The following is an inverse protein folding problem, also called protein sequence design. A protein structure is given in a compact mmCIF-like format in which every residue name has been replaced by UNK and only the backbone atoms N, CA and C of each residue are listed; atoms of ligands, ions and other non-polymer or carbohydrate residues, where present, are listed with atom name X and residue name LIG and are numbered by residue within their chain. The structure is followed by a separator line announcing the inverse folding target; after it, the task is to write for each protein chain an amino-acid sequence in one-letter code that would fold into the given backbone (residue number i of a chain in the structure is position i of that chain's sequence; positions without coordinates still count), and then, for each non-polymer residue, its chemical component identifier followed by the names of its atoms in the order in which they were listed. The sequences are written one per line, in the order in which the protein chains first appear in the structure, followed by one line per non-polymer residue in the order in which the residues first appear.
data_IF_837318221966
#
_entry.id   IF_837318221966
#
_cell.length_a   1.000
_cell.length_b   1.000
_cell.length_c   1.000
_cell.angle_alpha   90.00
_cell.angle_beta   90.00
_cell.angle_gamma   90.00
#
_symmetry.space_group_name_H-M   'P 1'
#
loop_
_entity.id
_entity.type
_entity.pdbx_description
1 polymer ?
#
# COMPACT_ATOMS: atom_id res chain seq x y z
N UNK A 1 -13.01 -35.58 -2.89
CA UNK A 1 -13.57 -34.48 -2.86
C UNK A 1 -13.00 -33.34 -3.04
N UNK A 2 -13.47 -32.65 -3.48
CA UNK A 2 -12.56 -31.15 -4.08
C UNK A 2 -13.55 -30.46 -3.25
N UNK A 3 -13.22 -29.57 -1.95
CA UNK A 3 -13.72 -28.13 -2.13
C UNK A 3 -13.63 -27.69 -3.06
N UNK A 4 -14.54 -27.15 -3.64
CA UNK A 4 -14.52 -25.26 -3.91
C UNK A 4 -14.60 -24.75 -3.21
N UNK A 5 -14.34 -23.98 -2.31
CA UNK A 5 -14.37 -22.72 -1.86
C UNK A 5 -14.72 -21.49 -3.21
N UNK A 6 -16.38 -21.31 -3.13
CA UNK A 6 -16.64 -20.46 -3.57
C UNK A 6 -15.89 -18.90 -3.28
N UNK A 7 -15.04 -18.34 -4.48
CA UNK A 7 -14.17 -17.00 -4.28
C UNK A 7 -15.48 -16.27 -3.55
N UNK A 8 -16.08 -15.22 -2.51
CA UNK A 8 -17.04 -14.96 -2.62
C UNK A 8 -16.06 -13.15 -3.18
N UNK A 9 -17.48 -13.28 -3.50
CA UNK A 9 -17.25 -11.61 -4.78
C UNK A 9 -17.27 -11.10 -3.35
N UNK A 10 -16.49 -10.36 -2.81
CA UNK A 10 -16.41 -9.19 -1.88
C UNK A 10 -17.21 -7.92 -3.09
N UNK A 11 -17.99 -7.16 -2.20
CA UNK A 11 -18.33 -5.77 -3.20
C UNK A 11 -17.73 -5.12 -2.97
N UNK A 12 -17.21 -4.46 -4.08
CA UNK A 12 -16.13 -2.85 -4.50
C UNK A 12 -15.92 -1.95 -3.11
N UNK A 13 -17.70 -2.00 -2.74
CA UNK A 13 -17.89 -1.01 -1.75
C UNK A 13 -17.47 -1.19 0.14
N UNK A 14 -17.07 -2.35 0.05
CA UNK A 14 -16.70 -3.06 1.38
C UNK A 14 -15.20 -3.41 1.43
N UNK A 15 -14.66 -2.72 0.38
CA UNK A 15 -13.21 -3.05 0.40
C UNK A 15 -12.18 -1.79 0.48
N UNK A 16 -11.32 -1.82 1.24
CA UNK A 16 -10.86 -0.71 1.96
C UNK A 16 -9.22 -0.83 0.70
N UNK A 17 -10.05 0.00 -0.19
CA UNK A 17 -9.05 0.65 -1.65
C UNK A 17 -8.90 2.28 -1.36
N UNK A 18 -7.38 2.33 -0.91
CA UNK A 18 -6.22 3.66 -1.08
C UNK A 18 -5.59 3.24 -2.10
N UNK A 19 -5.66 4.08 -3.17
CA UNK A 19 -4.39 4.02 -4.00
C UNK A 19 -3.02 4.60 -3.66
N UNK A 20 -2.03 4.27 -3.70
CA UNK A 20 -1.03 4.93 -3.33
C UNK A 20 -0.06 5.65 -4.39
N UNK A 21 -0.45 6.89 -4.37
CA UNK A 21 0.32 7.93 -5.71
C UNK A 21 1.47 7.38 -5.91
N UNK A 22 1.61 7.20 -7.39
CA UNK A 22 2.82 6.81 -8.00
C UNK A 22 4.37 7.44 -7.11
N UNK A 23 4.34 8.75 -7.15
CA UNK A 23 5.45 9.89 -6.82
C UNK A 23 5.56 9.17 -5.19
N UNK A 24 4.89 8.44 -4.65
CA UNK A 24 5.36 8.08 -3.33
C UNK A 24 6.22 6.30 -3.27
N UNK A 25 5.78 5.46 -4.25
CA UNK A 25 6.50 4.39 -4.39
C UNK A 25 8.00 5.42 -5.44
N UNK A 26 7.87 5.83 -6.14
CA UNK A 26 8.86 6.53 -6.40
C UNK A 26 9.80 6.87 -5.87
N UNK A 27 9.36 7.86 -4.67
CA UNK A 27 10.53 8.04 -3.68
C UNK A 27 11.45 7.06 -2.58
N UNK A 28 10.29 6.02 -2.24
CA UNK A 28 11.21 4.97 -1.95
C UNK A 28 12.37 4.38 -2.36
N UNK A 29 11.71 3.97 -3.56
CA UNK A 29 12.35 3.21 -4.44
C UNK A 29 13.63 3.78 -5.28
N UNK A 30 13.84 5.26 -5.08
CA UNK A 30 14.88 6.46 -5.57
C UNK A 30 15.67 7.04 -4.29
N UNK A 31 15.18 7.47 -3.37
CA UNK A 31 16.29 8.16 -2.10
C UNK A 31 16.27 6.63 -1.55
N UNK A 32 16.04 5.57 -1.23
CA UNK A 32 16.35 4.84 -0.25
C UNK A 32 16.98 3.31 -1.23
N UNK A 33 16.15 2.85 -2.11
CA UNK A 33 16.38 1.22 -2.44
C UNK A 33 17.61 1.77 -3.43
N UNK A 34 17.38 2.79 -3.92
CA UNK A 34 18.68 3.05 -5.42
C UNK A 34 19.62 4.00 -4.74
N UNK A 35 19.12 4.73 -4.09
CA UNK A 35 20.29 5.94 -3.74
C UNK A 35 21.19 5.67 -3.03
N UNK A 36 20.11 4.95 -1.15
CA UNK A 36 20.65 5.08 -0.03
C UNK A 36 21.10 3.90 0.00
N UNK A 37 20.56 2.51 -0.32
CA UNK A 37 21.09 0.67 0.13
C UNK A 37 21.85 0.22 -1.87
N UNK A 38 21.95 1.05 -2.34
CA UNK A 38 22.08 0.60 -3.88
C UNK A 38 21.93 -1.39 -4.64
N UNK A 39 20.56 -1.53 -4.37
CA UNK A 39 19.98 -2.31 -4.78
C UNK A 39 19.86 -2.52 -6.20
N UNK A 40 20.52 -3.16 -6.87
CA UNK A 40 20.15 -3.50 -8.17
C UNK A 40 18.29 -4.09 -8.84
N UNK A 41 17.42 -3.10 -8.62
CA UNK A 41 16.01 -4.02 -8.21
C UNK A 41 16.16 -3.80 -10.36
N UNK A 42 16.98 -3.55 -11.36
CA UNK A 42 16.74 -3.44 -12.60
C UNK A 42 16.67 -5.17 -12.86
N UNK A 43 17.49 -6.12 -12.21
CA UNK A 43 17.18 -7.51 -12.51
C UNK A 43 16.56 -8.38 -11.90
N UNK A 44 15.67 -7.72 -11.06
CA UNK A 44 14.31 -8.05 -10.12
C UNK A 44 13.04 -8.23 -10.45
N UNK A 45 12.44 -8.94 -9.68
CA UNK A 45 10.82 -9.26 -10.06
C UNK A 45 10.20 -8.57 -8.94
N UNK A 46 9.43 -8.32 -9.41
CA UNK A 46 8.31 -7.23 -8.21
C UNK A 46 7.15 -7.85 -7.86
N UNK A 47 6.37 -8.33 -7.18
CA UNK A 47 4.85 -8.46 -7.11
C UNK A 47 4.62 -7.33 -6.34
N UNK A 48 2.99 -6.86 -6.78
CA UNK A 48 1.92 -6.13 -5.98
C UNK A 48 0.93 -6.93 -5.38
N UNK A 49 0.81 -7.51 -4.73
CA UNK A 49 -0.50 -8.13 -4.75
C UNK A 49 -1.98 -7.75 -4.11
N UNK A 50 -2.05 -6.79 -4.17
CA UNK A 50 -3.20 -5.63 -3.74
C UNK A 50 -3.13 -4.50 -4.91
N UNK A 51 -3.29 -4.76 -5.54
CA UNK A 51 -2.81 -3.57 -6.59
C UNK A 51 -3.52 -2.65 -6.58
N UNK A 52 -5.04 -2.83 -6.49
CA UNK A 52 -5.71 -1.35 -6.88
C UNK A 52 -5.51 -1.25 -8.66
N UNK A 53 -5.96 0.04 -8.29
CA UNK A 53 -5.87 0.80 -10.04
C UNK A 53 -4.68 1.02 -10.64
N UNK A 54 -3.61 0.21 -9.76
CA UNK A 54 -2.59 -0.13 -9.99
C UNK A 54 -1.28 0.78 -10.60
N UNK A 55 -1.57 2.23 -9.30
CA UNK A 55 -0.95 3.15 -8.72
C UNK A 55 0.33 2.85 -8.52
N UNK A 56 0.89 1.72 -7.93
CA UNK A 56 2.00 1.36 -7.54
C UNK A 56 2.86 0.89 -9.01
N UNK A 57 1.91 0.35 -9.62
CA UNK A 57 2.46 -0.49 -10.65
C UNK A 57 3.38 0.33 -11.71
N UNK A 58 2.81 1.46 -11.95
CA UNK A 58 3.10 2.11 -12.69
C UNK A 58 4.97 2.48 -12.43
N UNK A 59 5.34 3.27 -11.46
CA UNK A 59 6.61 3.35 -10.97
C UNK A 59 7.48 2.11 -10.67
N UNK A 60 6.81 0.42 -10.34
CA UNK A 60 7.56 -0.43 -10.70
C UNK A 60 7.64 -0.42 -11.93
N UNK A 61 6.81 -0.88 -12.43
CA UNK A 61 7.60 -1.11 -13.89
C UNK A 61 8.65 0.40 -14.37
N UNK A 62 9.08 0.95 -14.30
CA UNK A 62 10.13 2.22 -14.68
C UNK A 62 10.86 1.44 -14.35
N UNK A 63 11.19 0.65 -12.79
CA UNK A 63 12.36 0.34 -12.31
C UNK A 63 12.76 -1.40 -12.18
N UNK A 64 11.90 -2.47 -12.27
CA UNK A 64 12.07 -3.50 -12.26
C UNK A 64 12.15 -4.49 -13.49
N UNK A 65 12.76 -5.64 -13.66
CA UNK A 65 12.64 -5.90 -14.96
C UNK A 65 11.40 -6.84 -15.13
N UNK A 66 10.64 -7.29 -13.90
CA UNK A 66 9.28 -7.82 -14.90
C UNK A 66 8.83 -7.40 -13.05
N UNK A 67 7.07 -7.13 -13.42
CA UNK A 67 6.24 -6.71 -12.42
C UNK A 67 4.83 -7.41 -12.46
N UNK A 68 4.45 -8.24 -11.42
CA UNK A 68 2.85 -9.05 -11.32
C UNK A 68 2.46 -7.86 -11.01
N UNK A 69 1.26 -8.09 -11.08
CA UNK A 69 -0.17 -7.22 -10.38
C UNK A 69 -1.19 -8.22 -10.00
N UNK A 70 -1.44 -8.23 -8.83
CA UNK A 70 -2.90 -8.93 -8.59
C UNK A 70 -3.24 -8.37 -7.50
N UNK A 71 -5.10 -8.92 -7.13
CA UNK A 71 -6.12 -8.17 -6.41
C UNK A 71 -7.22 -9.19 -6.12
N UNK A 72 -7.68 -9.15 -5.41
CA UNK A 72 -8.78 -9.94 -5.40
C UNK A 72 -9.91 -8.98 -5.48
N UNK A 73 -10.13 -7.91 -6.34
CA UNK A 73 -10.98 -7.34 -7.11
C UNK A 73 -10.40 -6.71 -8.32
N UNK A 74 -11.30 -6.55 -9.68
CA UNK A 74 -10.52 -5.79 -10.30
C UNK A 74 -11.08 -4.63 -10.63
N UNK A 75 -10.16 -3.74 -10.27
CA UNK A 75 -10.14 -1.58 -10.47
C UNK A 75 -10.32 -1.55 -11.61
N UNK A 76 -10.29 -2.16 -12.71
CA UNK A 76 -9.97 -1.31 -14.05
C UNK A 76 -9.37 -1.52 -14.84
N UNK A 77 -8.31 -2.60 -14.11
CA UNK A 77 -6.46 -3.06 -14.89
C UNK A 77 -6.61 -3.96 -15.14
N UNK A 78 -8.19 -5.21 -15.17
CA UNK A 78 -7.99 -6.54 -15.69
C UNK A 78 -6.51 -7.30 -14.56
N UNK A 79 -6.63 -7.01 -13.58
CA UNK A 79 -5.08 -7.68 -12.93
C UNK A 79 -5.59 -9.54 -12.52
N UNK A 80 -4.30 -10.37 -11.84
CA UNK A 80 -4.50 -11.46 -11.95
C UNK A 80 -5.62 -11.63 -10.50
N UNK A 81 -6.82 -12.38 -11.09
CA UNK A 81 -8.23 -12.39 -9.76
C UNK A 81 -7.38 -13.33 -8.55
N UNK A 82 -6.78 -13.13 -7.37
CA UNK A 82 -6.17 -13.94 -6.37
C UNK A 82 -6.39 -13.48 -5.08
N UNK A 83 -6.98 -14.15 -3.84
CA UNK A 83 -6.78 -14.11 -2.53
C UNK A 83 -5.27 -14.46 -1.82
N UNK A 84 -4.17 -12.98 -1.72
CA UNK A 84 -3.22 -12.49 -1.78
C UNK A 84 -2.67 -13.54 -0.01
N UNK A 85 -4.00 -13.92 0.65
CA UNK A 85 -3.97 -14.57 2.04
C UNK A 85 -3.70 -16.30 1.57
N UNK A 86 -4.52 -16.42 0.23
CA UNK A 86 -4.04 -17.87 0.16
C UNK A 86 -2.76 -18.30 -0.59
N UNK A 87 -2.18 -17.30 -1.40
CA UNK A 87 -0.31 -17.30 -1.55
C UNK A 87 0.31 -17.82 -0.94
N UNK A 88 1.04 -19.16 -1.56
CA UNK A 88 2.06 -19.52 -1.00
C UNK A 88 3.05 -19.75 -1.95
N UNK A 89 4.60 -20.21 -1.29
CA UNK A 89 5.50 -20.37 -2.41
C UNK A 89 5.44 -21.29 -3.63
N UNK A 90 4.71 -22.40 -2.65
CA UNK A 90 4.54 -23.75 -3.24
C UNK A 90 3.36 -23.77 -4.62
N UNK A 91 2.05 -22.93 -3.94
CA UNK A 91 1.30 -22.23 -5.11
C UNK A 91 1.23 -21.65 -6.15
N UNK A 92 2.22 -20.36 -5.92
CA UNK A 92 2.36 -19.59 -6.71
C UNK A 92 3.34 -20.80 -8.02
N UNK A 93 4.32 -21.43 -7.69
CA UNK A 93 5.18 -22.41 -8.53
C UNK A 93 4.17 -22.82 -9.20
N UNK A 94 3.10 -23.83 -8.63
CA UNK A 94 2.19 -25.03 -8.92
C UNK A 94 1.57 -24.14 -10.10
N UNK A 95 0.88 -23.27 -10.36
CA UNK A 95 0.33 -21.58 -11.24
C UNK A 95 1.29 -21.54 -12.23
N UNK A 96 2.17 -21.88 -12.28
CA UNK A 96 3.24 -21.31 -13.29
C UNK A 96 3.93 -20.08 -12.64
N UNK A 97 4.30 -19.27 -11.77
CA UNK A 97 4.98 -18.40 -11.63
C UNK A 97 5.88 -18.91 -11.38
N UNK A 98 6.95 -17.47 -11.40
CA UNK A 98 8.37 -17.04 -10.59
C UNK A 98 7.96 -16.96 -9.18
N UNK A 99 9.23 -16.88 -8.42
CA UNK A 99 8.86 -15.99 -6.94
C UNK A 99 9.23 -15.12 -7.09
N UNK A 100 8.96 -13.61 -6.17
CA UNK A 100 9.54 -12.42 -6.67
C UNK A 100 10.67 -12.10 -5.92
N UNK A 101 11.51 -11.56 -6.05
CA UNK A 101 12.48 -10.68 -5.20
C UNK A 101 11.70 -10.27 -4.22
N UNK A 102 11.20 -8.96 -4.95
CA UNK A 102 10.61 -7.76 -3.93
C UNK A 102 9.13 -8.21 -3.98
N UNK A 103 8.57 -7.85 -2.71
CA UNK A 103 6.48 -7.50 -2.96
C UNK A 103 6.27 -6.12 -2.35
N UNK A 104 5.92 -5.23 -2.97
CA UNK A 104 5.69 -4.16 -2.70
C UNK A 104 4.40 -3.96 -2.04
N UNK A 105 3.74 -3.59 -1.20
CA UNK A 105 2.15 -3.56 -0.83
C UNK A 105 1.70 -2.50 -0.20
N UNK A 106 0.70 -2.36 -0.59
CA UNK A 106 -0.11 -1.03 0.00
C UNK A 106 -1.35 -1.50 1.10
N UNK A 107 -1.41 -2.48 2.11
CA UNK A 107 -2.44 -3.63 2.13
C UNK A 107 -3.79 -3.02 2.96
N UNK A 108 -4.94 -3.60 2.94
CA UNK A 108 -5.91 -3.35 3.73
C UNK A 108 -5.62 -3.25 5.02
N UNK A 109 -6.02 -2.18 5.70
CA UNK A 109 -5.60 -2.09 7.24
C UNK A 109 -5.87 -3.33 8.15
N UNK A 110 -6.95 -3.53 7.53
CA UNK A 110 -7.44 -4.58 9.10
C UNK A 110 -6.75 -6.16 8.64
N UNK A 111 -6.06 -6.40 7.57
CA UNK A 111 -4.92 -7.52 7.08
C UNK A 111 -3.82 -7.32 7.15
N UNK A 112 -3.37 -5.79 7.48
CA UNK A 112 -2.32 -5.30 7.17
C UNK A 112 -0.89 -6.18 7.81
N UNK A 113 -1.08 -6.85 8.93
CA UNK A 113 -0.19 -7.58 9.25
C UNK A 113 -0.50 -9.08 8.82
N UNK A 114 -1.23 -9.52 8.18
CA UNK A 114 -1.76 -11.10 7.68
C UNK A 114 -0.90 -10.88 6.13
N UNK A 115 -0.93 -9.81 5.49
CA UNK A 115 -0.09 -9.78 4.34
C UNK A 115 1.31 -9.50 4.85
N UNK A 116 1.70 -8.78 5.00
CA UNK A 116 3.22 -9.07 5.61
C UNK A 116 3.78 -10.17 5.91
N UNK A 117 3.07 -11.24 7.08
CA UNK A 117 3.95 -12.26 7.21
C UNK A 117 3.74 -12.96 6.18
N UNK A 118 2.53 -13.02 5.41
CA UNK A 118 2.75 -14.02 3.75
C UNK A 118 3.48 -13.24 3.19
N UNK A 119 4.06 -12.11 2.89
CA UNK A 119 4.91 -11.31 1.94
C UNK A 119 6.18 -12.14 2.05
N UNK A 120 6.53 -11.86 3.50
CA UNK A 120 8.24 -12.40 4.13
C UNK A 120 7.88 -13.95 3.46
N UNK A 121 7.08 -15.15 3.85
CA UNK A 121 7.22 -16.21 3.22
C UNK A 121 7.32 -16.45 1.83
N UNK A 122 6.60 -15.47 0.93
CA UNK A 122 7.12 -15.36 -0.35
C UNK A 122 7.89 -14.36 -1.30
N UNK A 123 8.72 -13.27 -0.64
CA UNK A 123 9.84 -12.56 -1.39
C UNK A 123 10.91 -13.49 -0.77
N UNK A 124 11.67 -13.39 -2.00
CA UNK A 124 12.93 -13.89 -1.99
C UNK A 124 14.35 -12.85 -1.18
N UNK A 125 13.77 -11.72 -1.41
CA UNK A 125 14.77 -10.78 -1.02
C UNK A 125 14.36 -9.18 0.43
N UNK A 126 13.17 -8.69 -0.79
CA UNK A 126 12.83 -7.60 0.21
C UNK A 126 11.26 -7.82 0.38
N UNK A 127 10.64 -7.51 0.71
CA UNK A 127 9.31 -6.25 1.41
C UNK A 127 9.21 -5.00 1.66
N UNK A 128 8.29 -4.49 0.86
CA UNK A 128 7.98 -2.86 1.21
C UNK A 128 6.68 -2.39 1.33
N UNK A 129 6.37 -2.04 2.66
CA UNK A 129 5.01 -2.07 2.88
C UNK A 129 4.45 -0.74 3.10
N UNK A 130 3.52 0.06 2.34
CA UNK A 130 3.21 1.27 2.65
C UNK A 130 1.92 1.51 3.99
N UNK A 131 2.24 2.00 4.94
CA UNK A 131 1.19 2.04 6.31
C UNK A 131 1.25 3.37 6.82
N UNK A 132 0.27 3.71 7.47
CA UNK A 132 0.58 4.74 8.18
C UNK A 132 1.32 4.92 9.48
N UNK A 133 2.02 6.49 9.53
CA UNK A 133 3.11 5.98 10.89
C UNK A 133 2.61 4.78 12.03
N UNK A 134 1.60 5.66 12.40
CA UNK A 134 1.21 4.92 13.55
C UNK A 134 0.60 3.64 13.87
N UNK A 135 1.19 2.93 12.52
CA UNK A 135 1.20 1.41 12.65
C UNK A 135 2.18 1.20 14.01
N UNK A 136 3.32 1.22 13.85
CA UNK A 136 4.39 1.09 14.69
C UNK A 136 3.65 1.07 16.06
N UNK A 137 2.89 1.81 16.80
CA UNK A 137 2.64 2.32 17.64
C UNK A 137 1.38 1.07 18.78
N UNK A 138 2.03 0.12 18.53
CA UNK A 138 0.41 -0.97 18.93
C UNK A 138 1.27 -2.12 19.46
N UNK A 139 0.58 -2.65 20.76
CA UNK A 139 1.07 -3.52 21.48
C UNK A 139 1.06 -4.72 21.07
N UNK A 140 -0.19 -4.89 20.30
CA UNK A 140 -0.55 -6.01 19.55
C UNK A 140 0.30 -6.37 18.58
N UNK A 141 0.66 -5.21 17.50
CA UNK A 141 1.56 -5.32 16.71
C UNK A 141 3.32 -5.66 16.97
N UNK A 142 3.71 -5.13 17.91
CA UNK A 142 5.06 -5.46 18.54
C UNK A 142 4.95 -6.71 18.55
N UNK A 143 4.58 -7.67 19.38
CA UNK A 143 4.45 -8.63 19.65
C UNK A 143 4.29 -9.81 18.37
N UNK A 144 3.32 -9.48 17.25
CA UNK A 144 3.33 -10.39 16.53
C UNK A 144 3.90 -9.80 15.19
N UNK A 145 4.55 -8.91 15.24
CA UNK A 145 5.44 -8.80 13.87
C UNK A 145 6.73 -7.97 14.44
N UNK A 146 6.60 -6.57 14.89
CA UNK A 146 7.55 -5.84 15.09
C UNK A 146 8.98 -5.86 16.22
N UNK A 147 8.43 -6.89 17.53
CA UNK A 147 9.03 -7.20 17.98
C UNK A 147 10.23 -8.51 17.17
N UNK A 148 9.48 -9.34 16.94
CA UNK A 148 10.47 -10.48 16.02
C UNK A 148 10.72 -10.62 15.29
N UNK A 149 9.90 -9.57 13.95
CA UNK A 149 10.08 -9.52 12.31
C UNK A 149 10.06 -8.36 12.16
N UNK A 150 10.82 -7.03 12.95
CA UNK A 150 11.06 -6.04 12.42
C UNK A 150 11.77 -5.35 11.31
N UNK A 151 11.14 -4.34 10.62
CA UNK A 151 11.46 -4.01 9.60
C UNK A 151 12.88 -4.06 9.80
N UNK A 152 13.54 -3.86 8.48
CA UNK A 152 14.77 -3.19 8.08
C UNK A 152 15.24 -1.78 8.66
N UNK A 153 14.49 -0.84 7.50
CA UNK A 153 14.20 0.48 7.71
C UNK A 153 12.64 1.07 7.81
N UNK A 154 12.68 1.45 8.56
CA UNK A 154 10.98 2.83 8.75
C UNK A 154 11.16 4.02 8.06
N UNK A 155 10.81 4.55 6.71
CA UNK A 155 10.69 5.19 6.03
C UNK A 155 9.80 6.61 5.67
N UNK A 156 9.75 7.53 7.16
CA UNK A 156 8.88 8.25 7.18
C UNK A 156 8.60 9.32 6.06
N UNK A 157 7.77 9.88 5.71
CA UNK A 157 7.79 10.76 4.78
C UNK A 157 7.78 11.84 5.67
N UNK A 158 8.76 13.26 5.25
CA UNK A 158 8.35 14.40 6.04
C UNK A 158 7.22 15.27 5.28
N UNK A 159 6.65 14.96 4.16
CA UNK A 159 5.31 15.54 3.59
C UNK A 159 4.24 14.13 3.94
N UNK A 160 2.70 15.31 3.37
CA UNK A 160 2.12 14.31 3.46
C UNK A 160 1.25 14.05 2.05
N UNK A 161 1.42 12.27 2.37
CA UNK A 161 0.76 11.99 1.52
C UNK A 161 -0.46 11.34 1.55
N UNK A 162 -1.19 12.53 1.07
CA UNK A 162 -2.88 12.60 0.77
C UNK A 162 -3.40 11.06 0.35
N UNK A 163 -3.83 10.05 0.90
CA UNK A 163 -5.09 9.06 0.48
C UNK A 163 -6.38 9.26 0.74
N UNK A 164 -7.47 9.10 -0.43
CA UNK A 164 -8.80 9.17 -0.64
C UNK A 164 -8.94 7.72 -1.11
N UNK A 165 -10.41 7.16 -0.23
CA UNK A 165 -10.79 5.89 -0.94
C UNK A 165 -11.37 6.20 -2.30
N UNK A 166 -10.55 4.78 -2.74
CA UNK A 166 -11.09 5.14 -4.56
C UNK A 166 -10.61 5.95 -5.51
N UNK A 167 -9.55 7.21 -4.93
CA UNK A 167 -9.26 8.05 -5.60
C UNK A 167 -7.77 8.30 -5.54
N UNK A 168 -6.87 8.58 -6.52
CA UNK A 168 -5.77 10.01 -6.11
C UNK A 168 -6.02 11.18 -6.47
N UNK A 169 -6.08 12.23 -5.94
CA UNK A 169 -6.13 13.39 -5.84
C UNK A 169 -4.86 14.26 -5.71
N UNK A 170 -4.08 14.61 -6.36
CA UNK A 170 -2.60 15.20 -6.33
C UNK A 170 -2.67 16.72 -5.23
N UNK A 171 -4.19 17.11 -5.49
CA UNK A 171 -4.03 18.52 -4.75
C UNK A 171 -4.85 18.01 -3.19
N UNK A 172 -5.33 16.75 -2.50
CA UNK A 172 -5.67 16.65 -1.35
C UNK A 172 -4.77 16.19 -0.39
N UNK A 173 -5.01 17.16 0.77
CA UNK A 173 -4.03 17.28 2.20
C UNK A 173 -5.31 16.08 3.37
N UNK A 174 -3.92 15.84 4.12
CA UNK A 174 -4.44 14.53 5.12
C UNK A 174 -3.48 14.94 6.36
N UNK A 175 -4.00 14.97 7.39
CA UNK A 175 -3.16 14.91 8.68
C UNK A 175 -2.98 13.50 9.18
N UNK A 176 -3.14 12.47 8.22
CA UNK A 176 -2.20 10.89 8.38
C UNK A 176 -0.76 10.99 7.69
N UNK A 177 -0.04 10.84 8.66
CA UNK A 177 1.32 9.90 8.20
C UNK A 177 1.49 8.88 7.67
N UNK A 178 2.56 8.69 6.45
CA UNK A 178 2.58 7.29 6.13
C UNK A 178 4.29 7.17 6.10
N UNK A 179 5.03 6.02 6.26
CA UNK A 179 5.78 5.65 6.17
C UNK A 179 6.15 4.15 5.09
N UNK A 180 6.86 4.07 4.44
CA UNK A 180 7.29 2.78 3.89
C UNK A 180 8.26 2.06 4.89
N UNK A 181 7.70 1.00 5.43
CA UNK A 181 8.43 -0.62 6.03
C UNK A 181 9.34 -1.35 4.94
N UNK A 182 10.63 -1.70 5.23
CA UNK A 182 11.21 -2.34 4.19
C UNK A 182 11.72 -3.62 5.25
N UNK A 183 11.94 -4.94 5.26
CA UNK A 183 12.26 -5.85 5.40
C UNK A 183 13.26 -6.17 4.33
N UNK A 184 14.37 -6.68 4.57
CA UNK A 184 15.34 -7.02 3.24
C UNK A 184 15.95 -8.66 4.30
N UNK A 185 16.01 -9.45 3.52
CA UNK A 185 15.96 -10.75 3.76
C UNK A 185 17.47 -10.84 4.66
N UNK A 186 17.96 -11.19 5.80
CA UNK A 186 19.14 -11.90 6.05
C UNK A 186 19.44 -10.56 6.81
N UNK A 187 19.23 -9.07 7.19
CA UNK A 187 19.52 -8.32 6.98
C UNK A 187 20.42 -7.74 8.77
N UNK A 188 18.99 -9.03 9.81
CA UNK A 188 19.98 -8.77 11.15
C UNK A 188 20.74 -10.00 11.27
N UNK A 189 21.58 -10.17 11.71
CA UNK A 189 22.46 -11.23 12.36
C UNK A 189 21.06 -12.32 12.99
N UNK A 190 22.04 -13.24 12.77
CA UNK A 190 21.60 -14.57 12.99
C UNK A 190 21.21 -14.54 14.89
N UNK A 191 22.56 -14.19 15.41
CA UNK A 191 22.40 -13.88 16.99
C UNK A 191 21.55 -12.96 17.59
N UNK A 192 20.89 -12.10 16.89
CA UNK A 192 20.25 -10.70 17.50
C UNK A 192 18.61 -11.34 18.01
N UNK A 193 18.94 -11.04 19.36
CA UNK A 193 17.56 -11.69 19.77
C UNK A 193 16.40 -11.05 19.73
N UNK A 194 16.94 -9.40 19.57
CA UNK A 194 15.50 -8.23 18.87
C UNK A 194 15.89 -7.14 18.02
N UNK A 195 15.62 -7.20 16.91
CA UNK A 195 16.30 -6.63 15.92
C UNK A 195 15.24 -4.79 16.24
N UNK A 196 16.21 -4.49 15.32
CA UNK A 196 16.22 -2.74 15.71
C UNK A 196 15.88 -2.14 14.07
N UNK A 197 15.06 -1.67 13.83
CA UNK A 197 14.86 -0.76 12.88
C UNK A 197 15.79 0.53 12.08
N UNK A 198 16.36 0.84 11.38
CA UNK A 198 16.62 2.14 10.98
C UNK A 198 15.49 3.22 10.84
N UNK A 199 15.75 4.32 11.03
CA UNK A 199 14.57 5.05 10.49
C UNK A 199 15.65 6.17 9.65
N UNK A 200 14.86 6.27 8.49
CA UNK A 200 14.95 6.77 7.30
C UNK A 200 14.08 8.02 6.70
N UNK A 201 14.24 9.55 7.19
CA UNK A 201 13.65 10.49 6.94
C UNK A 201 13.85 10.26 4.94
N UNK A 202 12.27 10.81 4.54
CA UNK A 202 12.26 10.95 3.42
C UNK A 202 11.84 12.58 3.44
N UNK A 203 12.61 13.44 3.04
CA UNK A 203 12.58 14.79 3.29
C UNK A 203 11.25 15.38 2.41
N UNK A 204 10.73 16.78 2.24
CA UNK A 204 10.00 17.28 2.19
C UNK A 204 10.53 17.51 0.45
N UNK A 205 9.67 17.58 -0.36
CA UNK A 205 9.23 17.59 -2.18
C UNK A 205 9.51 16.75 -2.70
N UNK A 206 9.39 15.52 -2.57
CA UNK A 206 9.23 13.96 -2.84
C UNK A 206 8.14 13.75 -3.85
N UNK A 207 6.86 14.89 -3.69
CA UNK A 207 5.60 15.10 -4.82
C UNK A 207 5.89 15.65 -5.46
N UNK A 208 6.82 16.80 -5.59
CA UNK A 208 7.25 18.04 -6.24
C UNK A 208 8.00 17.25 -7.59
N UNK A 209 9.34 15.95 -6.73
CA UNK A 209 10.26 15.80 -7.77
C UNK A 209 9.90 14.17 -8.40
N UNK A 210 8.96 13.71 -7.81
CA UNK A 210 8.50 12.20 -8.07
C UNK A 210 7.08 12.23 -8.97
N UNK A 211 6.16 12.90 -8.47
CA UNK A 211 4.96 13.06 -9.92
C UNK A 211 5.84 13.17 -11.21
N UNK A 212 5.04 12.76 -12.05
CA UNK A 212 5.52 12.50 -13.54
C UNK A 212 4.20 12.97 -14.45
N UNK A 213 4.08 13.49 -15.66
CA UNK A 213 2.96 14.24 -16.33
C UNK A 213 1.98 12.72 -16.26
N UNK A 214 2.41 11.70 -16.97
CA UNK A 214 1.81 10.21 -17.03
C UNK A 214 0.99 10.36 -15.99
N UNK A 215 1.32 10.14 -15.12
CA UNK A 215 0.44 10.01 -13.67
C UNK A 215 -0.66 10.06 -13.61
N UNK A 216 -0.94 11.81 -13.99
CA UNK A 216 -2.14 12.02 -14.08
C UNK A 216 -3.37 11.39 -15.00
N UNK A 217 -2.69 10.46 -15.63
CA UNK A 217 -4.08 9.30 -16.30
C UNK A 217 -4.94 8.52 -15.31
N UNK A 218 -4.13 8.49 -14.11
CA UNK A 218 -4.38 8.02 -12.82
C UNK A 218 -4.68 8.71 -11.60
N UNK A 219 -5.04 9.95 -11.69
CA UNK A 219 -5.16 11.43 -11.10
C UNK A 219 -6.59 11.41 -11.13
N UNK A 220 -7.39 11.94 -9.99
CA UNK A 220 -8.74 12.58 -9.88
C UNK A 220 -9.03 14.16 -9.30
N UNK A 221 -8.21 14.75 -9.71
CA UNK A 221 -7.85 16.22 -9.05
C UNK A 221 -9.25 17.00 -8.99
N UNK A 222 -9.17 17.50 -7.82
CA UNK A 222 -10.23 18.29 -6.88
C UNK A 222 -11.27 17.10 -6.20
N UNK A 223 -11.26 15.81 -6.39
CA UNK A 223 -12.25 14.92 -5.65
C UNK A 223 -12.46 14.99 -4.57
N UNK A 224 -11.48 15.17 -3.51
CA UNK A 224 -11.45 15.37 -2.27
C UNK A 224 -12.70 16.85 -2.04
N UNK A 225 -12.34 18.09 -2.32
CA UNK A 225 -12.78 18.76 -2.33
C UNK A 225 -14.17 18.86 -2.50
N UNK A 226 -14.76 17.92 -4.23
CA UNK A 226 -16.11 17.63 -4.13
C UNK A 226 -17.21 16.87 -3.90
N UNK A 227 -15.83 15.82 -2.63
CA UNK A 227 -17.02 15.20 -1.32
C UNK A 227 -16.69 16.27 -0.41
N UNK A 228 -16.07 16.82 -0.02
CA UNK A 228 -16.43 17.88 1.23
C UNK A 228 -17.45 18.35 1.01
N UNK A 229 -17.67 19.23 0.02
CA UNK A 229 -18.88 20.26 -0.38
C UNK A 229 -20.04 18.95 -0.84
N UNK A 230 -20.17 18.15 -1.31
CA UNK A 230 -21.19 17.20 -0.86
C UNK A 230 -21.60 16.09 0.35
N UNK A 231 -20.42 16.23 1.29
CA UNK A 231 -20.69 16.06 2.77
C UNK A 231 -21.70 17.18 3.18
N UNK A 232 -21.29 18.19 3.15
CA UNK A 232 -21.54 19.71 3.58
C UNK A 232 -23.32 19.89 3.39
N UNK A 233 -23.18 19.71 1.78
CA UNK A 233 -24.64 19.50 1.18
C UNK A 233 -25.80 18.88 2.15
N UNK A 234 -25.15 17.46 2.15
CA UNK A 234 -26.30 16.25 3.11
C UNK A 234 -26.43 16.78 4.42
N UNK A 235 -25.22 17.61 5.20
CA UNK A 235 -25.34 17.59 6.42
C UNK A 235 -26.12 18.96 6.37
N UNK A 236 -26.31 20.21 5.73
CA UNK A 236 -27.48 21.45 5.89
C UNK A 236 -28.45 20.55 5.43
N UNK A 237 -28.72 20.20 4.53
CA UNK A 237 -30.10 19.45 4.27
C UNK A 237 -30.33 18.88 5.65
N UNK A 238 -30.22 18.01 6.41
CA UNK A 238 -30.75 17.01 7.46
C UNK A 238 -31.13 18.56 8.75
N UNK A 239 -29.95 19.08 8.54
CA UNK A 239 -30.26 20.05 9.50
C UNK A 239 -31.57 20.80 9.11
N UNK A 240 -31.62 20.97 8.22
CA UNK A 240 -33.09 21.87 7.86
C UNK A 240 -34.42 21.24 8.14
N UNK A 241 -34.17 20.06 7.54
CA UNK A 241 -35.27 19.09 7.86
C UNK A 241 -35.37 18.95 9.30
N UNK A 242 -34.76 18.83 10.13
CA UNK A 242 -35.24 18.84 11.85
C UNK A 242 -35.40 19.69 12.26
N UNK A 243 -35.08 20.96 12.32
CA UNK A 243 -35.42 22.14 11.66
C UNK A 243 -36.97 22.43 11.87
N UNK A 244 -37.33 21.81 10.63
CA UNK A 244 -38.88 22.31 9.86
C UNK A 244 -39.54 21.09 10.72
N UNK A 245 -39.18 20.40 11.62
CA UNK A 245 -39.73 18.76 12.30
C UNK A 245 -40.09 19.97 13.45
N UNK A 246 -39.21 20.53 13.90
CA UNK A 246 -39.47 21.57 15.56
C UNK A 246 -40.31 23.08 15.35
N UNK A 247 -40.47 23.17 14.04
CA UNK A 247 -41.11 24.30 14.00
C UNK A 247 -42.58 24.08 13.33
N UNK A 248 -42.61 22.85 13.18
CA UNK A 248 -43.93 22.00 12.94
C UNK A 248 -44.84 21.28 14.14
N UNK A 249 -44.47 21.61 15.41
CA UNK A 249 -45.31 21.57 16.32
C UNK A 249 -45.31 22.22 17.38
#
# INVERSE_FOLDING_TARGET
MKNVMESRFLEKGSLEYFPTPPWATRAVIKEVLQGGLWFDLRSKRVRDPCAGGGHMAVPLRETFAAVDVADVADWGINPEIRDFLEETPQRLLEDGHELPDWIFINPPFEQAVNFVLRALEIATEGVAVFCRLGWLTSQSRYDRLFGWNAPAYVCPFSERVALIQGAWDPEASSATDYAWYIWIKDHFPSEVVRPRSTVWHLPPGMQDRYTRLPDMDLATPGEAERRRLAKKATADAAKQSQLSLLEGT
#
